data_IF_783707272671
#
_entry.id   IF_783707272671
#
_cell.length_a   1.000
_cell.length_b   1.000
_cell.length_c   1.000
_cell.angle_alpha   90.00
_cell.angle_beta   90.00
_cell.angle_gamma   90.00
#
_symmetry.space_group_name_H-M   'P 1'
#
loop_
_entity.id
_entity.type
_entity.pdbx_description
1 polymer ?
#
# COMPACT_ATOMS: atom_id res chain seq x y z
N UNK A 1 9.01 -31.00 2.30
CA UNK A 1 9.08 -30.42 0.34
C UNK A 1 7.75 -30.56 -0.35
N UNK A 2 6.64 -30.88 0.75
CA UNK A 2 4.97 -31.32 0.11
C UNK A 2 4.09 -29.71 0.41
N UNK A 3 4.51 -28.86 0.47
CA UNK A 3 3.18 -27.37 0.24
C UNK A 3 4.55 -26.52 -0.73
N UNK A 4 3.07 -26.80 -1.74
CA UNK A 4 3.47 -25.50 -2.69
C UNK A 4 3.56 -24.76 -1.92
N UNK A 5 4.76 -23.89 -2.61
CA UNK A 5 4.85 -21.99 -2.53
C UNK A 5 3.97 -21.09 -3.18
N UNK A 6 3.29 -20.30 -2.69
CA UNK A 6 2.84 -19.20 -3.21
C UNK A 6 3.71 -18.68 -4.32
N UNK A 7 2.83 -18.53 -5.23
CA UNK A 7 3.25 -17.28 -6.47
C UNK A 7 2.72 -16.52 -6.68
N UNK A 8 3.27 -15.05 -7.03
CA UNK A 8 2.94 -14.15 -7.56
C UNK A 8 2.27 -14.13 -8.78
N UNK A 9 1.12 -13.71 -9.10
CA UNK A 9 0.45 -13.72 -10.54
C UNK A 9 1.09 -12.55 -11.40
N UNK A 10 1.18 -13.09 -12.40
CA UNK A 10 2.10 -12.18 -13.61
C UNK A 10 0.54 -11.65 -14.50
N UNK A 11 0.63 -10.20 -14.57
CA UNK A 11 -0.38 -9.88 -15.63
C UNK A 11 0.28 -8.85 -16.79
N UNK A 12 -0.32 -8.47 -17.91
CA UNK A 12 -0.02 -7.56 -18.76
C UNK A 12 0.85 -8.22 -19.96
N UNK A 13 1.06 -9.14 -20.25
CA UNK A 13 2.01 -9.98 -21.20
C UNK A 13 1.94 -9.40 -22.70
N UNK A 14 0.50 -9.26 -22.94
CA UNK A 14 -0.10 -8.64 -24.39
C UNK A 14 0.69 -7.41 -24.47
N UNK A 15 1.20 -6.52 -24.09
CA UNK A 15 2.11 -5.40 -24.74
C UNK A 15 3.20 -5.07 -23.98
N UNK A 16 4.33 -4.34 -24.50
CA UNK A 16 5.23 -4.19 -23.95
C UNK A 16 5.15 -3.01 -23.10
N UNK A 17 5.13 -2.69 -21.55
CA UNK A 17 5.22 -1.84 -20.70
C UNK A 17 3.92 -1.94 -19.58
N UNK A 18 3.46 -3.22 -20.32
CA UNK A 18 2.04 -3.26 -19.64
C UNK A 18 2.72 -4.64 -18.35
N UNK A 19 3.48 -5.17 -18.35
CA UNK A 19 3.98 -5.86 -17.09
C UNK A 19 3.86 -5.73 -15.59
N UNK A 20 3.07 -6.36 -15.14
CA UNK A 20 3.47 -6.52 -13.58
C UNK A 20 3.16 -7.72 -12.90
N UNK A 21 3.90 -7.64 -11.86
CA UNK A 21 3.63 -8.94 -10.91
C UNK A 21 2.47 -8.52 -9.73
N UNK A 22 1.40 -9.34 -9.43
CA UNK A 22 0.14 -8.82 -8.84
C UNK A 22 0.83 -10.27 -7.19
N UNK A 23 1.10 -9.82 -6.53
CA UNK A 23 1.18 -10.08 -5.00
C UNK A 23 -0.36 -10.08 -4.42
N UNK A 24 -0.60 -11.13 -4.06
CA UNK A 24 -2.32 -11.20 -3.38
C UNK A 24 -1.59 -11.21 -1.72
N UNK A 25 -1.72 -9.74 -0.86
CA UNK A 25 -1.31 -9.24 -0.32
C UNK A 25 -3.08 -9.30 1.11
N UNK A 26 -2.92 -10.86 2.18
CA UNK A 26 -4.21 -10.34 3.06
C UNK A 26 -4.14 -9.22 3.42
N UNK A 27 -5.87 -8.59 3.60
CA UNK A 27 -6.30 -7.39 4.12
C UNK A 27 -6.45 -7.69 5.64
N UNK A 28 -5.75 -8.76 6.38
CA UNK A 28 -5.99 -8.80 7.51
C UNK A 28 -4.19 -8.75 7.91
N UNK A 29 -3.94 -8.15 8.82
CA UNK A 29 -2.44 -8.09 9.50
C UNK A 29 -2.18 -9.48 9.96
N UNK A 30 -1.92 -10.38 9.23
CA UNK A 30 -1.49 -11.85 9.69
C UNK A 30 -0.01 -11.88 10.70
N UNK A 31 0.72 -10.66 10.32
CA UNK A 31 1.97 -10.78 10.92
C UNK A 31 2.30 -10.16 12.51
N UNK A 32 1.92 -10.92 13.04
CA UNK A 32 2.28 -11.17 14.79
C UNK A 32 3.73 -10.86 15.34
N UNK A 33 4.14 -10.26 14.48
CA UNK A 33 5.65 -9.75 15.52
C UNK A 33 5.50 -8.47 16.49
N UNK A 34 5.66 -9.02 17.73
CA UNK A 34 5.37 -8.12 18.64
C UNK A 34 5.97 -7.04 18.77
N UNK A 35 7.06 -6.86 17.61
CA UNK A 35 8.31 -5.44 17.92
C UNK A 35 7.31 -4.49 17.35
N UNK A 36 6.31 -4.22 16.55
CA UNK A 36 5.53 -3.32 15.69
C UNK A 36 4.83 -2.57 16.76
N UNK A 37 4.75 -3.13 17.85
CA UNK A 37 4.09 -2.26 18.68
C UNK A 37 4.55 -1.17 19.28
N UNK A 38 4.26 0.10 19.11
CA UNK A 38 4.43 1.35 20.15
C UNK A 38 5.99 1.88 18.83
N UNK A 39 5.28 1.77 17.53
CA UNK A 39 5.95 2.53 16.65
C UNK A 39 5.58 3.56 16.47
N UNK A 40 5.79 4.76 16.07
CA UNK A 40 5.36 5.93 15.60
C UNK A 40 5.76 6.99 14.65
N UNK A 41 5.18 7.67 13.75
CA UNK A 41 6.00 8.59 12.52
C UNK A 41 5.86 10.10 13.70
N UNK A 42 6.73 10.65 13.90
CA UNK A 42 7.12 11.32 14.58
C UNK A 42 7.03 12.95 13.40
N UNK A 43 6.19 13.82 13.23
CA UNK A 43 6.14 14.89 12.26
C UNK A 43 6.76 16.27 12.88
N UNK A 44 7.73 16.90 12.29
CA UNK A 44 8.20 17.87 12.64
C UNK A 44 7.25 19.19 11.72
N UNK A 45 6.87 19.72 12.98
CA UNK A 45 5.77 21.09 12.79
C UNK A 45 6.75 22.36 12.66
N UNK A 46 7.36 22.29 13.78
CA UNK A 46 8.25 23.86 13.62
C UNK A 46 9.84 23.47 14.22
N UNK A 47 11.34 23.93 13.96
CA UNK A 47 12.27 23.80 14.07
C UNK A 47 12.78 23.12 13.17
N UNK A 48 13.72 22.76 13.25
CA UNK A 48 14.63 21.71 12.23
C UNK A 48 15.55 20.80 13.28
N UNK A 49 15.83 19.52 13.30
CA UNK A 49 16.22 18.93 13.76
C UNK A 49 16.91 17.24 13.54
N UNK A 50 17.77 17.08 13.43
CA UNK A 50 18.11 15.35 12.65
C UNK A 50 17.93 14.55 13.77
N UNK A 51 18.03 13.32 13.35
CA UNK A 51 18.07 12.30 14.18
C UNK A 51 18.52 12.05 15.68
N UNK A 52 19.80 12.64 15.57
CA UNK A 52 20.79 12.64 16.82
C UNK A 52 19.95 13.48 18.24
N UNK A 53 19.40 14.68 17.48
CA UNK A 53 18.86 16.03 18.20
C UNK A 53 17.12 15.52 18.73
N UNK A 54 16.52 14.87 17.95
CA UNK A 54 15.53 14.52 18.13
C UNK A 54 15.63 13.08 19.41
N UNK A 55 15.87 12.41 19.07
CA UNK A 55 16.54 11.38 20.18
C UNK A 55 16.63 12.04 21.40
N UNK A 56 17.53 12.81 21.61
CA UNK A 56 17.93 13.16 23.01
C UNK A 56 17.17 13.78 23.56
N UNK A 57 16.04 14.56 22.70
CA UNK A 57 14.98 15.40 23.03
C UNK A 57 13.80 14.43 23.47
N UNK A 58 13.31 13.42 22.73
CA UNK A 58 12.66 12.32 23.25
C UNK A 58 13.22 11.57 24.64
N UNK A 59 14.46 11.07 24.75
CA UNK A 59 14.98 10.53 25.83
C UNK A 59 14.83 11.72 27.17
N UNK A 60 15.42 13.30 26.99
CA UNK A 60 14.98 13.61 27.77
C UNK A 60 13.65 14.17 28.47
N UNK A 61 12.75 14.17 27.66
CA UNK A 61 11.37 13.91 27.74
C UNK A 61 10.48 12.78 28.34
N UNK A 62 10.95 11.72 27.95
CA UNK A 62 10.02 10.85 27.93
C UNK A 62 10.93 9.40 29.04
N UNK A 63 11.73 10.06 28.96
CA UNK A 63 13.36 8.60 29.63
C UNK A 63 13.93 9.19 31.00
N UNK A 64 13.42 9.84 31.60
CA UNK A 64 14.25 10.44 32.94
C UNK A 64 14.78 9.32 33.82
N UNK A 65 13.77 8.36 33.91
CA UNK A 65 14.16 7.76 35.20
C UNK A 65 14.45 6.37 34.54
N UNK A 66 14.55 5.71 33.26
CA UNK A 66 15.01 4.91 32.62
C UNK A 66 15.52 4.73 31.01
N UNK A 67 16.77 4.36 30.94
CA UNK A 67 17.30 4.20 29.82
C UNK A 67 16.42 3.36 28.70
N UNK A 68 16.50 3.61 27.43
CA UNK A 68 16.19 3.30 26.37
C UNK A 68 16.54 3.12 25.01
N UNK A 69 16.86 1.92 24.40
CA UNK A 69 17.82 1.53 23.32
C UNK A 69 16.50 2.11 21.93
N UNK A 70 16.92 4.02 21.67
CA UNK A 70 15.96 4.00 20.72
C UNK A 70 15.95 3.58 18.61
N UNK A 71 15.01 3.45 18.89
CA UNK A 71 15.18 3.01 17.67
C UNK A 71 14.31 4.15 16.07
N UNK A 72 15.86 4.63 15.69
CA UNK A 72 15.36 5.81 14.94
C UNK A 72 15.28 5.63 13.14
N UNK A 73 14.42 5.83 12.30
CA UNK A 73 14.41 5.72 11.09
C UNK A 73 13.91 6.64 10.31
N UNK A 74 14.84 7.47 9.52
CA UNK A 74 14.11 9.03 8.89
C UNK A 74 13.95 8.28 7.86
N UNK A 75 12.18 8.71 7.70
CA UNK A 75 11.44 8.21 6.20
C UNK A 75 11.43 9.40 5.25
N UNK A 76 11.38 10.99 5.38
CA UNK A 76 11.43 12.35 4.59
C UNK A 76 12.19 13.18 5.65
N UNK A 77 12.41 14.39 5.09
CA UNK A 77 12.83 15.85 5.53
C UNK A 77 12.20 16.09 6.85
N UNK A 78 10.71 16.00 7.18
CA UNK A 78 9.90 15.94 8.08
C UNK A 78 9.41 15.23 8.75
N UNK A 79 9.86 14.03 8.64
CA UNK A 79 9.06 12.64 9.03
C UNK A 79 10.29 11.79 9.61
N UNK A 80 9.77 11.05 10.83
CA UNK A 80 10.80 10.41 11.44
C UNK A 80 9.92 9.05 12.11
N UNK A 81 10.31 8.04 11.64
CA UNK A 81 10.15 6.62 12.42
C UNK A 81 10.91 6.69 13.28
N UNK A 82 10.06 6.43 15.27
CA UNK A 82 10.64 6.00 15.89
C UNK A 82 9.94 5.22 16.67
N UNK A 83 10.60 4.08 17.40
CA UNK A 83 9.96 2.83 18.25
C UNK A 83 10.14 3.43 19.88
N UNK A 84 9.09 3.76 20.64
CA UNK A 84 8.55 4.43 22.04
C UNK A 84 9.14 3.34 23.10
N UNK A 85 9.47 3.18 24.13
CA UNK A 85 9.72 2.20 25.45
C UNK A 85 8.12 1.80 25.30
N UNK A 86 8.00 0.58 25.51
CA UNK A 86 6.73 -0.41 25.80
C UNK A 86 5.89 0.12 26.91
N UNK A 87 6.56 0.93 27.96
CA UNK A 87 5.76 1.41 29.46
C UNK A 87 5.52 2.72 28.78
N UNK A 88 5.21 3.28 27.68
CA UNK A 88 4.75 4.73 27.34
C UNK A 88 3.67 3.92 26.21
N UNK A 89 2.24 4.78 26.79
CA UNK A 89 1.26 4.78 26.00
C UNK A 89 1.12 5.45 24.92
N UNK A 90 1.28 5.25 23.63
CA UNK A 90 1.86 6.53 22.44
C UNK A 90 0.41 6.46 22.04
N UNK A 91 -0.40 5.68 22.07
CA UNK A 91 -2.00 6.11 21.62
C UNK A 91 -2.58 7.49 21.99
N UNK A 92 -2.34 7.58 23.26
CA UNK A 92 -2.27 8.68 24.44
C UNK A 92 -1.58 9.78 23.95
N UNK A 93 -0.76 9.81 22.94
CA UNK A 93 0.25 10.51 22.40
C UNK A 93 0.09 11.57 21.03
N UNK A 94 -0.74 10.15 20.21
CA UNK A 94 -0.97 10.71 18.84
C UNK A 94 -2.00 11.11 18.93
N UNK A 95 -3.11 11.25 19.68
CA UNK A 95 -4.17 11.91 19.86
C UNK A 95 -4.18 13.31 20.18
N UNK A 96 -2.84 13.77 20.51
CA UNK A 96 -2.36 15.26 20.62
C UNK A 96 -2.60 16.04 19.61
N UNK A 97 -3.04 17.43 19.39
CA UNK A 97 -2.59 17.86 18.07
C UNK A 97 -1.02 18.42 17.57
N UNK A 98 -0.15 18.30 19.02
CA UNK A 98 1.21 18.56 18.55
C UNK A 98 1.86 18.61 20.02
N UNK A 99 2.77 18.73 20.04
CA UNK A 99 3.47 18.92 22.05
C UNK A 99 4.75 19.76 21.38
N UNK A 100 5.15 20.46 21.92
CA UNK A 100 6.44 21.37 21.92
C UNK A 100 7.79 20.16 22.72
N UNK A 101 8.61 20.34 22.25
CA UNK A 101 9.88 19.39 22.84
C UNK A 101 10.99 20.81 23.20
N UNK A 102 12.00 20.62 24.06
CA UNK A 102 13.17 21.81 24.20
C UNK A 102 13.64 21.96 22.97
N UNK A 103 14.03 23.40 22.85
CA UNK A 103 14.98 24.26 21.77
C UNK A 103 13.90 24.84 20.77
N UNK A 104 12.60 24.67 21.27
CA UNK A 104 11.78 25.12 20.11
C UNK A 104 10.88 24.19 19.30
N UNK A 105 11.07 23.18 19.05
CA UNK A 105 10.62 22.07 18.63
C UNK A 105 9.31 21.81 18.66
N UNK A 106 8.42 21.60 17.51
CA UNK A 106 7.33 21.12 17.45
C UNK A 106 7.25 19.77 16.87
N UNK A 107 6.48 18.87 17.64
CA UNK A 107 6.10 17.68 16.61
C UNK A 107 4.67 17.56 16.82
N UNK A 108 4.14 16.97 15.91
CA UNK A 108 3.07 15.56 16.23
C UNK A 108 3.18 14.53 15.71
N UNK A 109 2.93 13.49 16.73
CA UNK A 109 2.72 11.72 16.76
C UNK A 109 1.58 11.43 15.64
N UNK A 110 1.98 10.02 14.52
CA UNK A 110 0.82 9.56 13.44
C UNK A 110 1.09 8.12 13.87
N UNK A 111 0.35 7.15 13.97
CA UNK A 111 0.43 6.14 13.65
C UNK A 111 1.13 5.47 12.57
N UNK A 112 2.39 4.80 13.10
CA UNK A 112 2.98 4.21 11.75
C UNK A 112 2.00 2.76 11.37
N UNK A 113 1.54 2.80 10.38
CA UNK A 113 0.75 1.92 9.37
C UNK A 113 1.33 0.60 8.60
N UNK A 114 3.03 1.14 8.41
CA UNK A 114 3.60 0.47 7.29
C UNK A 114 3.81 0.54 6.01
N UNK A 115 2.05 1.06 5.32
CA UNK A 115 2.18 1.54 3.90
C UNK A 115 3.49 2.22 3.98
N UNK A 116 3.62 2.33 2.36
CA UNK A 116 4.84 2.40 1.53
C UNK A 116 3.79 3.36 0.90
N UNK A 117 4.27 4.52 0.05
CA UNK A 117 3.81 5.23 -0.97
C UNK A 117 3.63 4.01 -2.21
N UNK A 118 2.48 4.09 -3.00
CA UNK A 118 2.29 3.13 -4.25
C UNK A 118 3.70 3.42 -4.95
N UNK A 119 4.53 3.29 -5.43
CA UNK A 119 5.01 3.20 -6.54
C UNK A 119 4.48 3.75 -7.61
N UNK A 120 3.18 3.12 -8.05
CA UNK A 120 2.56 3.72 -9.06
C UNK A 120 1.34 2.82 -9.06
N UNK A 121 -0.02 3.85 -9.53
CA UNK A 121 -1.36 2.80 -9.65
C UNK A 121 -1.43 2.50 -10.65
N UNK A 122 -2.74 1.57 -10.60
CA UNK A 122 -3.26 0.72 -12.07
C UNK A 122 -4.71 1.82 -12.18
N UNK A 123 -4.49 1.61 -13.66
CA UNK A 123 -5.50 2.64 -14.30
C UNK A 123 -6.59 1.55 -14.61
N UNK A 124 -7.36 1.87 -14.31
CA UNK A 124 -9.24 1.57 -14.76
C UNK A 124 -9.45 1.60 -16.64
N UNK A 125 -9.12 0.64 -17.13
CA UNK A 125 -9.91 0.85 -18.69
C UNK A 125 -10.66 -0.40 -18.85
N UNK A 126 -11.97 0.41 -19.57
CA UNK A 126 -12.82 -0.45 -20.51
C UNK A 126 -11.65 -0.94 -21.66
N UNK A 127 -12.41 -2.20 -22.22
CA UNK A 127 -11.78 -2.87 -23.23
C UNK A 127 -13.15 -3.50 -23.94
N UNK A 128 -13.07 -3.37 -25.08
CA UNK A 128 -14.54 -4.01 -25.75
C UNK A 128 -13.64 -5.67 -26.47
N UNK A 129 -14.28 -6.89 -26.25
CA UNK A 129 -14.09 -8.05 -27.16
C UNK A 129 -14.44 -8.53 -27.42
N UNK A 130 -14.55 -9.20 -28.70
CA UNK A 130 -15.68 -9.49 -30.07
C UNK A 130 -15.10 -11.09 -30.09
N UNK A 131 -15.80 -11.90 -30.44
CA UNK A 131 -16.07 -13.13 -31.68
C UNK A 131 -15.58 -14.41 -30.02
N UNK A 132 -15.98 -14.10 -29.05
CA UNK A 132 -15.95 -15.08 -28.08
C UNK A 132 -17.39 -16.29 -28.20
N UNK A 133 -17.12 -17.35 -28.28
CA UNK A 133 -18.09 -18.22 -28.60
C UNK A 133 -19.09 -17.88 -26.82
N UNK A 134 -20.82 -17.78 -27.19
CA UNK A 134 -21.44 -17.91 -25.98
C UNK A 134 -21.60 -18.80 -25.19
N UNK A 135 -20.65 -20.00 -25.55
CA UNK A 135 -20.40 -20.94 -24.53
C UNK A 135 -19.79 -20.97 -23.85
N UNK A 136 -18.73 -20.17 -24.12
CA UNK A 136 -17.33 -19.55 -23.09
C UNK A 136 -17.51 -18.19 -22.73
N UNK A 137 -18.56 -17.33 -22.54
CA UNK A 137 -18.99 -16.09 -22.10
C UNK A 137 -18.50 -16.50 -20.27
N UNK A 138 -17.79 -16.75 -19.83
CA UNK A 138 -17.76 -16.86 -18.42
C UNK A 138 -16.72 -16.12 -17.97
N UNK A 139 -16.98 -15.25 -16.65
CA UNK A 139 -15.85 -14.49 -15.88
C UNK A 139 -14.43 -15.45 -15.66
N UNK A 140 -13.93 -16.81 -15.54
CA UNK A 140 -12.98 -17.60 -15.83
C UNK A 140 -12.53 -16.67 -16.99
N UNK A 141 -12.83 -16.93 -18.37
CA UNK A 141 -12.45 -16.53 -19.76
C UNK A 141 -12.46 -15.59 -19.77
N UNK A 142 -12.99 -14.25 -19.34
CA UNK A 142 -12.43 -13.21 -19.37
C UNK A 142 -11.55 -12.66 -18.46
N UNK A 143 -11.33 -13.31 -17.47
CA UNK A 143 -10.27 -13.29 -16.71
C UNK A 143 -8.75 -13.72 -17.21
N UNK A 144 -8.63 -14.69 -18.15
CA UNK A 144 -7.93 -14.74 -18.83
C UNK A 144 -7.36 -13.99 -20.18
N UNK A 145 -8.41 -13.78 -20.23
CA UNK A 145 -8.24 -12.52 -21.69
C UNK A 145 -7.82 -11.19 -20.92
N UNK A 146 -8.55 -10.59 -19.88
CA UNK A 146 -8.23 -9.49 -19.61
C UNK A 146 -6.45 -9.69 -18.62
N UNK A 147 -5.85 -11.08 -18.15
CA UNK A 147 -4.48 -10.96 -17.62
C UNK A 147 -3.88 -10.83 -18.49
N UNK A 148 -3.95 -10.64 -20.22
CA UNK A 148 -2.99 -10.12 -21.48
C UNK A 148 -2.44 -8.28 -20.93
N UNK A 149 -3.55 -7.91 -20.42
CA UNK A 149 -3.43 -6.38 -20.36
C UNK A 149 -3.32 -5.91 -19.03
N UNK A 150 -4.44 -6.84 -17.75
CA UNK A 150 -4.46 -6.16 -16.69
C UNK A 150 -5.29 -7.29 -15.57
N UNK A 151 -5.52 -7.04 -14.39
CA UNK A 151 -6.54 -7.50 -13.57
C UNK A 151 -7.68 -7.18 -14.21
N UNK A 152 -8.81 -8.03 -14.11
CA UNK A 152 -10.11 -7.82 -14.65
C UNK A 152 -10.52 -7.19 -13.13
N UNK A 153 -11.50 -6.26 -13.12
CA UNK A 153 -11.94 -5.66 -11.91
C UNK A 153 -13.70 -5.98 -12.19
N UNK A 154 -13.88 -5.77 -13.34
CA UNK A 154 -15.96 -5.76 -13.61
C UNK A 154 -15.71 -6.44 -15.43
N UNK A 155 -16.85 -6.45 -15.07
CA UNK A 155 -18.15 -7.27 -16.76
C UNK A 155 -18.77 -6.56 -16.78
N UNK A 156 -19.34 -6.38 -18.09
CA UNK A 156 -20.51 -5.74 -18.49
C UNK A 156 -21.56 -6.61 -18.68
N UNK A 157 -22.19 -7.99 -18.00
CA UNK A 157 -22.79 -8.91 -18.51
C UNK A 157 -24.43 -8.29 -19.12
N UNK A 158 -24.97 -7.12 -18.53
CA UNK A 158 -25.88 -6.74 -19.17
C UNK A 158 -25.68 -6.11 -20.88
N UNK A 159 -24.94 -5.55 -20.95
CA UNK A 159 -24.25 -5.14 -22.18
C UNK A 159 -24.03 -6.61 -23.18
N UNK A 160 -23.73 -7.48 -22.85
CA UNK A 160 -23.09 -8.50 -23.81
C UNK A 160 -24.88 -9.52 -24.07
N UNK A 161 -25.72 -9.41 -22.77
CA UNK A 161 -27.12 -9.66 -22.89
C UNK A 161 -27.64 -9.02 -24.06
N UNK A 162 -27.71 -7.94 -24.37
CA UNK A 162 -28.05 -6.81 -25.11
C UNK A 162 -27.50 -7.28 -26.64
N UNK A 163 -26.46 -7.23 -26.68
CA UNK A 163 -25.98 -7.58 -27.91
C UNK A 163 -25.94 -8.96 -28.61
N UNK A 164 -26.44 -9.96 -27.67
CA UNK A 164 -27.11 -11.45 -27.66
C UNK A 164 -25.66 -11.95 -28.29
N UNK A 165 -24.46 -11.71 -27.17
CA UNK A 165 -23.11 -11.82 -27.20
C UNK A 165 -22.39 -12.02 -28.04
N UNK A 166 -22.26 -10.66 -29.17
CA UNK A 166 -22.13 -10.54 -30.27
C UNK A 166 -20.60 -9.79 -29.70
N UNK A 167 -20.49 -9.27 -28.53
CA UNK A 167 -19.55 -8.85 -27.83
C UNK A 167 -19.51 -8.08 -26.71
N UNK A 168 -18.66 -8.08 -25.31
CA UNK A 168 -18.27 -7.91 -24.09
C UNK A 168 -17.61 -7.03 -24.15
N UNK A 169 -17.84 -5.80 -22.61
CA UNK A 169 -17.31 -5.17 -21.91
C UNK A 169 -16.64 -5.67 -20.74
N UNK A 170 -15.64 -5.50 -20.98
CA UNK A 170 -14.33 -6.05 -19.87
C UNK A 170 -13.78 -4.74 -19.17
N UNK A 171 -14.03 -4.95 -17.29
CA UNK A 171 -13.43 -3.52 -16.71
C UNK A 171 -11.79 -3.92 -15.94
N UNK A 172 -11.11 -3.78 -16.71
CA UNK A 172 -9.34 -3.97 -16.27
C UNK A 172 -8.46 -2.83 -15.34
N UNK A 173 -7.72 -3.13 -14.35
CA UNK A 173 -6.82 -2.26 -13.67
C UNK A 173 -5.63 -2.60 -14.34
N UNK A 174 -4.95 -1.59 -15.23
CA UNK A 174 -3.80 -1.91 -15.99
C UNK A 174 -2.54 -0.89 -15.83
N UNK A 175 -1.52 -0.57 -16.35
CA UNK A 175 -0.39 0.20 -16.02
C UNK A 175 -0.39 1.11 -16.82
N UNK A 176 -1.08 0.96 -17.86
CA UNK A 176 -1.17 2.05 -18.92
C UNK A 176 -2.15 1.57 -19.97
N UNK A 177 -3.36 2.10 -19.82
CA UNK A 177 -4.47 1.71 -20.78
C UNK A 177 -4.36 2.15 -22.89
N UNK A 178 -3.23 2.81 -22.85
CA UNK A 178 -2.24 3.79 -23.70
C UNK A 178 -2.18 2.73 -24.80
N UNK A 179 -1.22 1.65 -24.20
CA UNK A 179 -0.68 0.04 -25.00
C UNK A 179 -1.42 -1.10 -25.06
N UNK A 180 -2.43 -0.67 -24.88
CA UNK A 180 -3.57 -2.10 -25.57
C UNK A 180 -4.12 -1.71 -26.59
N UNK A 181 -3.51 -2.57 -27.60
CA UNK A 181 -3.60 -2.95 -28.89
C UNK A 181 -5.44 -3.15 -28.93
N UNK A 182 -5.74 -1.85 -29.75
CA UNK A 182 -7.13 -1.99 -30.10
C UNK A 182 -7.40 -2.84 -31.58
#
# INVERSE_FOLDING_TARGET
>A
WTRVQPTAAFFGSGASGLGFYHVDVPVANESNWLNFQNCVVVNILKGDVDKELLLSLLTATFCKTRQWPWQIRGLSSKTILVRFPPWKKVEDLIELPGFSLPQDVSVTLTEWKGACEPFGELVEAWVLIEGIPTKWCTWKVFAQIASLFGVLTDVDWNGMFRTFFENVRIKIACRDPTKIPF
#
